data_IF_287555822101
#
_entry.id   IF_287555822101
#
_cell.length_a   1.000
_cell.length_b   1.000
_cell.length_c   1.000
_cell.angle_alpha   90.00
_cell.angle_beta   90.00
_cell.angle_gamma   90.00
#
_symmetry.space_group_name_H-M   'P 1'
#
loop_
_entity.id
_entity.type
_entity.pdbx_description
1 polymer ?
2 non-polymer ?
3 water ?
#
# COMPACT_ATOMS: atom_id res chain seq x y z
N UNK A 4 -8.40 12.96 -9.07
CA UNK A 4 -8.98 11.70 -9.60
C UNK A 4 -8.23 10.56 -8.82
N UNK A 5 -8.89 9.39 -8.78
CA UNK A 5 -8.35 8.19 -8.06
C UNK A 5 -6.98 7.79 -8.58
N UNK A 6 -6.23 7.22 -7.67
CA UNK A 6 -4.90 6.75 -7.97
C UNK A 6 -4.87 5.24 -7.78
N UNK A 7 -4.06 4.60 -8.58
CA UNK A 7 -3.90 3.18 -8.52
C UNK A 7 -2.52 2.92 -7.90
N UNK A 8 -2.56 2.03 -6.90
CA UNK A 8 -1.30 1.57 -6.28
C UNK A 8 -1.12 0.11 -6.63
N UNK A 9 0.11 -0.27 -7.04
CA UNK A 9 0.40 -1.67 -7.33
C UNK A 9 1.32 -2.14 -6.18
N UNK A 10 0.85 -3.21 -5.52
CA UNK A 10 1.52 -3.78 -4.37
C UNK A 10 2.18 -5.13 -4.70
N UNK A 11 3.28 -5.43 -3.97
CA UNK A 11 3.96 -6.70 -4.06
C UNK A 11 4.17 -7.25 -2.67
N UNK A 12 3.87 -8.54 -2.48
CA UNK A 12 4.10 -9.21 -1.21
C UNK A 12 5.46 -9.90 -1.21
N UNK A 13 5.85 -10.38 -0.02
CA UNK A 13 7.09 -11.13 0.12
C UNK A 13 7.07 -12.46 -0.67
N UNK A 14 5.87 -13.00 -0.93
CA UNK A 14 5.74 -14.16 -1.76
C UNK A 14 5.68 -13.85 -3.26
N UNK A 15 5.97 -12.58 -3.62
CA UNK A 15 6.07 -12.13 -5.02
C UNK A 15 4.71 -12.07 -5.70
N UNK A 16 3.64 -11.96 -4.90
CA UNK A 16 2.30 -11.80 -5.46
C UNK A 16 2.03 -10.29 -5.57
N UNK A 17 1.38 -9.94 -6.66
CA UNK A 17 1.04 -8.55 -6.95
C UNK A 17 -0.48 -8.35 -7.02
N UNK A 18 -0.90 -7.14 -6.76
CA UNK A 18 -2.30 -6.79 -6.79
C UNK A 18 -2.36 -5.26 -6.74
N UNK A 19 -3.53 -4.75 -7.16
CA UNK A 19 -3.74 -3.30 -7.23
C UNK A 19 -4.85 -2.87 -6.27
N UNK A 20 -4.69 -1.64 -5.78
CA UNK A 20 -5.69 -0.96 -4.93
C UNK A 20 -5.89 0.44 -5.52
N UNK A 21 -7.20 0.79 -5.65
CA UNK A 21 -7.58 2.13 -6.14
C UNK A 21 -7.98 2.92 -4.86
N UNK A 22 -7.51 4.14 -4.82
CA UNK A 22 -7.87 5.06 -3.74
C UNK A 22 -7.86 6.50 -4.16
N UNK A 23 -8.39 7.35 -3.29
CA UNK A 23 -8.33 8.81 -3.57
C UNK A 23 -6.96 9.35 -3.04
N UNK A 24 -6.47 10.43 -3.66
CA UNK A 24 -5.12 10.99 -3.36
C UNK A 24 -4.98 11.55 -1.96
N UNK A 25 -6.10 11.99 -1.41
CA UNK A 25 -6.18 12.51 -0.04
C UNK A 25 -6.40 11.44 0.98
N UNK A 26 -6.71 10.21 0.57
CA UNK A 26 -6.83 9.12 1.57
C UNK A 26 -5.40 8.74 2.06
N UNK A 27 -5.33 8.36 3.33
CA UNK A 27 -4.05 8.12 3.96
C UNK A 27 -3.52 6.69 3.73
N UNK A 28 -2.25 6.52 4.09
CA UNK A 28 -1.62 5.22 4.15
C UNK A 28 -2.44 4.24 4.98
N UNK A 29 -3.01 4.70 6.11
CA UNK A 29 -3.87 3.82 6.92
C UNK A 29 -5.03 3.24 6.05
N UNK A 30 -5.68 4.10 5.26
CA UNK A 30 -6.79 3.66 4.37
C UNK A 30 -6.27 2.60 3.35
N UNK A 31 -5.05 2.83 2.82
CA UNK A 31 -4.42 1.85 1.96
C UNK A 31 -4.29 0.52 2.67
N UNK A 32 -3.78 0.53 3.89
CA UNK A 32 -3.64 -0.71 4.66
C UNK A 32 -4.99 -1.40 4.86
N UNK A 33 -6.04 -0.63 5.18
CA UNK A 33 -7.39 -1.19 5.36
C UNK A 33 -7.87 -1.84 4.08
N UNK A 34 -7.62 -1.18 2.96
CA UNK A 34 -7.95 -1.73 1.64
C UNK A 34 -7.18 -3.02 1.33
N UNK A 35 -5.90 -3.05 1.68
CA UNK A 35 -5.07 -4.24 1.55
C UNK A 35 -5.66 -5.38 2.37
N UNK A 36 -6.03 -5.08 3.60
CA UNK A 36 -6.62 -6.12 4.50
C UNK A 36 -7.91 -6.68 3.90
N UNK A 37 -8.72 -5.80 3.32
CA UNK A 37 -9.95 -6.27 2.62
C UNK A 37 -9.65 -7.19 1.43
N UNK A 38 -8.57 -6.86 0.71
CA UNK A 38 -8.24 -7.60 -0.52
C UNK A 38 -7.53 -8.91 -0.17
N UNK A 39 -6.66 -8.88 0.85
CA UNK A 39 -5.73 -9.97 1.12
C UNK A 39 -6.01 -10.73 2.40
N UNK A 40 -6.93 -10.22 3.23
CA UNK A 40 -7.42 -10.91 4.41
C UNK A 40 -6.74 -10.50 5.68
N UNK A 41 -7.51 -10.53 6.78
CA UNK A 41 -7.03 -10.25 8.15
C UNK A 41 -6.02 -11.29 8.64
N UNK A 42 -6.10 -12.52 8.13
CA UNK A 42 -5.28 -13.64 8.65
C UNK A 42 -3.78 -13.29 8.39
N UNK A 43 -3.46 -12.94 7.14
CA UNK A 43 -2.08 -12.75 6.69
C UNK A 43 -1.70 -11.23 6.60
N UNK A 44 -2.70 -10.34 6.47
CA UNK A 44 -2.46 -8.93 6.27
C UNK A 44 -3.26 -8.01 7.23
N UNK A 45 -3.24 -8.31 8.54
CA UNK A 45 -3.90 -7.41 9.44
C UNK A 45 -3.27 -5.99 9.38
N UNK A 46 -4.13 -4.99 9.42
CA UNK A 46 -3.68 -3.59 9.30
C UNK A 46 -2.50 -3.33 10.23
N UNK A 47 -2.62 -3.76 11.49
CA UNK A 47 -1.62 -3.39 12.53
C UNK A 47 -0.26 -4.00 12.28
N UNK A 48 -0.22 -5.08 11.49
CA UNK A 48 1.03 -5.69 11.17
C UNK A 48 1.70 -5.21 9.90
N UNK A 49 0.96 -4.57 9.02
CA UNK A 49 1.46 -4.18 7.71
C UNK A 49 2.50 -3.05 7.83
N UNK A 50 3.57 -3.27 7.04
CA UNK A 50 4.63 -2.29 6.80
C UNK A 50 4.71 -2.12 5.31
N UNK A 51 4.55 -0.89 4.87
CA UNK A 51 4.58 -0.55 3.44
C UNK A 51 5.90 0.17 3.17
N UNK A 52 6.60 -0.30 2.11
CA UNK A 52 7.94 0.19 1.76
C UNK A 52 7.92 0.74 0.33
N UNK A 53 8.39 2.00 0.20
CA UNK A 53 8.42 2.67 -1.09
C UNK A 53 9.47 3.80 -1.03
N UNK A 54 10.27 3.92 -2.09
CA UNK A 54 11.22 5.06 -2.21
C UNK A 54 12.15 5.15 -0.97
N UNK A 55 12.52 4.00 -0.43
CA UNK A 55 13.49 3.96 0.67
C UNK A 55 12.91 4.33 2.01
N UNK A 56 11.59 4.38 2.07
CA UNK A 56 10.85 4.77 3.29
C UNK A 56 9.86 3.73 3.73
N UNK A 57 9.56 3.79 5.00
CA UNK A 57 8.45 3.03 5.58
C UNK A 57 7.28 4.03 5.63
N UNK A 58 6.21 3.73 4.94
CA UNK A 58 5.11 4.71 4.77
C UNK A 58 4.34 4.82 6.08
N UNK A 59 4.08 6.08 6.46
CA UNK A 59 3.47 6.41 7.76
C UNK A 59 1.92 6.52 7.59
N UNK A 60 1.20 5.94 8.57
CA UNK A 60 -0.28 5.78 8.50
C UNK A 60 -1.05 7.06 8.19
N UNK A 61 -0.68 8.18 8.83
CA UNK A 61 -1.53 9.38 8.68
C UNK A 61 -1.18 10.35 7.53
N UNK A 62 -0.24 9.90 6.69
CA UNK A 62 0.15 10.69 5.55
C UNK A 62 -0.81 10.43 4.38
N UNK A 63 -1.34 11.51 3.76
CA UNK A 63 -2.10 11.31 2.52
C UNK A 63 -1.24 10.67 1.47
N UNK A 64 -1.81 9.70 0.74
CA UNK A 64 -1.01 8.94 -0.19
C UNK A 64 -0.30 9.78 -1.23
N UNK A 65 -0.97 10.88 -1.67
CA UNK A 65 -0.35 11.78 -2.65
C UNK A 65 1.04 12.26 -2.23
N UNK A 66 1.22 12.43 -0.92
CA UNK A 66 2.48 13.04 -0.43
C UNK A 66 3.71 12.16 -0.67
N UNK A 67 3.51 10.87 -0.93
CA UNK A 67 4.59 9.99 -1.27
C UNK A 67 4.85 9.91 -2.79
N UNK A 68 3.98 10.50 -3.58
CA UNK A 68 4.18 10.59 -5.06
C UNK A 68 4.49 9.21 -5.70
N UNK A 69 3.61 8.30 -5.40
CA UNK A 69 3.76 6.91 -5.81
C UNK A 69 3.30 6.70 -7.25
N UNK A 70 4.22 6.21 -8.05
CA UNK A 70 3.95 5.95 -9.50
C UNK A 70 3.22 4.57 -9.64
N UNK A 71 2.11 4.51 -10.39
CA UNK A 71 1.30 3.27 -10.61
C UNK A 71 2.22 2.22 -11.26
N UNK A 72 3.36 2.62 -11.84
CA UNK A 72 4.21 1.75 -12.70
C UNK A 72 5.36 1.15 -11.91
N UNK A 73 5.47 1.58 -10.65
CA UNK A 73 6.30 0.90 -9.66
C UNK A 73 5.50 0.06 -8.64
N UNK A 74 6.23 -0.68 -7.82
CA UNK A 74 5.62 -1.44 -6.71
C UNK A 74 5.86 -0.82 -5.33
N UNK A 75 4.79 -0.83 -4.54
CA UNK A 75 4.87 -0.66 -3.05
C UNK A 75 4.93 -2.06 -2.47
N UNK A 76 5.98 -2.33 -1.71
CA UNK A 76 6.13 -3.65 -1.08
C UNK A 76 5.38 -3.65 0.31
N UNK A 77 4.54 -4.70 0.51
CA UNK A 77 3.80 -4.89 1.72
C UNK A 77 4.38 -6.11 2.47
N UNK A 78 4.93 -5.88 3.67
CA UNK A 78 5.44 -6.86 4.55
C UNK A 78 4.57 -6.86 5.80
N UNK A 79 4.54 -7.95 6.52
CA UNK A 79 3.78 -8.04 7.71
C UNK A 79 4.68 -8.49 8.86
N UNK A 80 4.70 -7.78 9.98
CA UNK A 80 5.51 -8.15 11.16
C UNK A 80 4.70 -8.63 12.35
X LIG B 1 -3.86 15.91 -6.88
X LIG B 1 -5.18 15.66 -6.24
X LIG B 1 -3.94 15.76 -8.31
X LIG B 1 -3.36 17.35 -6.81
X LIG B 1 -2.94 14.95 -6.23
X LIG C 1 7.81 12.62 1.47
X LIG C 1 7.66 12.07 0.10
X LIG C 1 8.92 13.61 1.42
X LIG C 1 8.22 11.51 2.38
X LIG C 1 6.55 13.35 1.82
#
# INVERSE_FOLDING_TARGET
>A
GIPMAVTITLKTLQQQTFKIRMEPDETVKVLKEKIEAEKGRDAFPVAGQKLIYAGKILSDDVPIRDYRIDEKNFVVVMVTKTKAG
>B hetero
1 SO4 S O1 O2 O3 O4
>C hetero
1 SO4 S O1 O2 O3 O4
#
